data_IF_235731341205
#
_entry.id   IF_235731341205
#
_cell.length_a   1.000
_cell.length_b   1.000
_cell.length_c   1.000
_cell.angle_alpha   90.00
_cell.angle_beta   90.00
_cell.angle_gamma   90.00
#
_symmetry.space_group_name_H-M   'P 1'
#
loop_
_entity.id
_entity.type
_entity.pdbx_description
1 polymer ?
#
# COMPACT_ATOMS: atom_id res chain seq x y z
N UNK A 1 -8.50 -18.02 0.82
CA UNK A 1 -8.14 -16.50 0.13
C UNK A 1 -6.97 -16.33 0.77
N UNK A 2 -6.49 -15.73 -0.15
CA UNK A 2 -4.73 -15.36 0.64
C UNK A 2 -5.36 -13.96 0.89
N UNK A 3 -3.96 -13.67 1.29
CA UNK A 3 -3.87 -11.70 2.12
C UNK A 3 -4.37 -11.08 1.21
N UNK A 4 -3.52 -10.99 -0.15
CA UNK A 4 -3.35 -9.98 -1.15
C UNK A 4 -4.94 -9.95 -1.88
N UNK A 5 -5.54 -10.97 -2.02
CA UNK A 5 -6.83 -11.35 -2.37
C UNK A 5 -7.95 -9.93 -2.03
N UNK A 6 -7.86 -9.66 -1.05
CA UNK A 6 -8.75 -8.57 0.41
C UNK A 6 -8.24 -7.62 -0.54
N UNK A 7 -7.14 -6.72 -1.32
CA UNK A 7 -6.86 -5.92 -1.79
C UNK A 7 -6.89 -5.41 -3.48
N UNK A 8 -7.59 -6.92 -4.32
CA UNK A 8 -8.22 -6.65 -5.69
C UNK A 8 -8.79 -5.22 -6.04
N UNK A 9 -9.75 -4.92 -5.06
CA UNK A 9 -10.33 -3.91 -5.34
C UNK A 9 -9.87 -2.58 -5.30
N UNK A 10 -8.14 -2.52 -4.61
CA UNK A 10 -7.25 -1.65 -5.02
C UNK A 10 -7.11 -1.44 -5.88
N UNK A 11 -6.50 -3.14 -6.77
CA UNK A 11 -5.51 -2.89 -8.24
C UNK A 11 -5.90 -1.99 -9.12
N UNK A 12 -7.40 -1.74 -9.29
CA UNK A 12 -7.63 -0.76 -10.63
C UNK A 12 -6.69 0.63 -9.56
N UNK A 13 -6.85 1.48 -8.80
CA UNK A 13 -6.08 2.14 -7.78
C UNK A 13 -4.81 2.18 -8.06
N UNK A 14 -4.14 1.24 -7.86
CA UNK A 14 -2.81 0.81 -7.98
C UNK A 14 -2.30 1.14 -9.48
N UNK A 15 -3.26 0.32 -10.89
CA UNK A 15 -3.02 0.86 -12.15
C UNK A 15 -3.32 1.92 -12.51
N UNK A 16 -4.03 2.81 -12.13
CA UNK A 16 -4.21 4.38 -12.43
C UNK A 16 -2.77 5.32 -11.92
N UNK A 17 -2.19 5.34 -10.33
CA UNK A 17 -1.81 5.49 -10.01
C UNK A 17 -0.19 5.57 -10.98
N UNK A 18 0.07 4.33 -11.00
CA UNK A 18 1.20 4.04 -12.18
C UNK A 18 1.08 4.28 -13.34
N UNK A 19 0.32 4.42 -14.02
CA UNK A 19 0.26 4.81 -15.44
C UNK A 19 -0.04 6.30 -15.49
N UNK A 20 -0.75 6.99 -14.39
CA UNK A 20 -0.66 8.50 -14.24
C UNK A 20 0.03 9.23 -14.97
N UNK A 21 -0.07 10.23 -15.84
CA UNK A 21 1.32 11.23 -16.07
C UNK A 21 2.25 12.32 -14.52
N UNK A 22 3.25 12.47 -14.94
CA UNK A 22 4.13 13.24 -13.82
C UNK A 22 3.02 14.83 -14.36
N UNK A 23 2.74 15.18 -12.82
CA UNK A 23 1.74 16.20 -12.19
C UNK A 23 0.05 15.97 -12.93
N UNK A 24 0.00 14.52 -12.57
CA UNK A 24 -1.61 14.32 -12.43
C UNK A 24 -2.08 14.97 -11.19
N UNK A 25 -3.02 15.02 -10.72
CA UNK A 25 -3.66 15.25 -9.60
C UNK A 25 -4.59 14.39 -9.18
N UNK A 26 -3.66 13.55 -8.02
CA UNK A 26 -4.30 11.80 -7.63
C UNK A 26 -4.97 12.36 -6.04
N UNK A 27 -5.95 11.95 -5.94
CA UNK A 27 -6.16 12.03 -4.82
C UNK A 27 -5.45 11.20 -3.62
N UNK A 28 -5.23 11.65 -2.37
CA UNK A 28 -5.07 10.73 -1.08
C UNK A 28 -5.11 9.52 -1.08
N UNK A 29 -6.51 9.23 -1.37
CA UNK A 29 -7.07 8.19 -1.55
C UNK A 29 -6.77 7.16 -1.95
N UNK A 30 -6.74 7.54 -3.12
CA UNK A 30 -6.19 6.43 -4.26
C UNK A 30 -4.86 6.49 -4.32
N UNK A 31 -3.80 7.39 -4.07
CA UNK A 31 -2.29 6.89 -3.51
C UNK A 31 -2.43 6.34 -2.47
N UNK A 32 -3.17 5.76 -1.41
CA UNK A 32 -3.42 5.45 -0.01
C UNK A 32 -3.49 3.53 -0.51
N UNK A 33 -4.87 3.95 -1.59
CA UNK A 33 -5.17 2.33 -2.23
C UNK A 33 -4.22 1.39 -3.08
N UNK A 34 -3.81 2.34 -3.68
CA UNK A 34 -2.24 2.18 -4.60
C UNK A 34 -1.05 1.08 -3.91
N UNK A 35 -0.86 2.49 -2.57
CA UNK A 35 -0.16 1.71 -1.25
C UNK A 35 -0.01 0.19 -0.94
N UNK A 36 -1.59 0.29 0.00
CA UNK A 36 -1.86 -0.61 0.47
C UNK A 36 -1.47 -2.06 -0.70
N UNK A 37 -2.32 -1.70 -2.30
CA UNK A 37 -2.08 -3.14 -2.49
C UNK A 37 -0.74 -3.83 -2.97
N UNK A 38 0.33 -2.57 -3.09
CA UNK A 38 1.77 -2.66 -4.00
C UNK A 38 2.32 -3.60 -2.12
N UNK A 39 2.05 -3.05 -1.50
CA UNK A 39 2.31 -3.15 0.67
C UNK A 39 2.31 -4.86 0.77
N UNK A 40 0.55 -5.06 0.34
CA UNK A 40 0.31 -6.20 0.00
C UNK A 40 0.62 -7.45 -0.29
N UNK A 41 0.70 -6.80 -2.02
CA UNK A 41 1.60 -7.89 -2.99
C UNK A 41 3.00 -8.19 -2.12
N UNK A 42 3.51 -7.08 -2.07
CA UNK A 42 5.39 -7.19 -1.28
C UNK A 42 5.75 -7.50 -0.43
N UNK A 43 4.26 -7.46 0.74
CA UNK A 43 3.93 -8.85 2.24
C UNK A 43 3.89 -10.15 1.95
N UNK A 44 2.89 -10.68 0.88
CA UNK A 44 2.71 -11.99 0.14
C UNK A 44 4.17 -12.36 -0.42
N UNK A 45 4.87 -11.67 -1.21
CA UNK A 45 6.09 -12.56 -1.82
C UNK A 45 7.23 -12.10 -0.75
N UNK A 46 7.36 -11.47 0.40
CA UNK A 46 7.46 -11.76 1.31
C UNK A 46 7.76 -13.02 2.42
N UNK A 47 6.27 -13.42 2.86
CA UNK A 47 5.85 -14.56 3.32
C UNK A 47 6.05 -15.45 2.52
N UNK A 48 6.10 -15.88 1.01
CA UNK A 48 6.73 -16.86 0.02
C UNK A 48 8.02 -17.04 0.25
N UNK A 49 9.02 -15.99 0.52
CA UNK A 49 10.07 -16.14 0.83
C UNK A 49 10.93 -16.41 1.68
N UNK A 50 10.56 -15.76 2.82
CA UNK A 50 10.90 -15.50 4.37
C UNK A 50 9.83 -16.39 5.08
N UNK A 51 8.62 -16.78 4.81
CA UNK A 51 7.38 -16.82 5.79
C UNK A 51 7.10 -16.37 6.23
N UNK A 52 5.83 -16.79 7.29
CA UNK A 52 5.00 -15.71 7.39
C UNK A 52 5.83 -15.09 8.89
N UNK A 53 5.48 -13.90 9.07
CA UNK A 53 5.87 -13.00 10.22
C UNK A 53 5.11 -13.57 11.50
N UNK A 54 6.66 -13.61 13.12
CA UNK A 54 5.86 -14.62 13.96
C UNK A 54 4.89 -13.68 14.40
N UNK A 55 4.30 -12.66 14.45
CA UNK A 55 3.09 -11.62 14.64
C UNK A 55 2.28 -10.35 14.34
N UNK A 56 1.16 -10.42 14.05
CA UNK A 56 0.21 -9.48 13.51
C UNK A 56 1.14 -8.06 13.48
N UNK A 57 1.81 -7.34 14.87
CA UNK A 57 2.87 -6.40 14.80
C UNK A 57 3.87 -6.73 13.90
N UNK A 58 4.34 -7.44 13.76
CA UNK A 58 5.65 -7.32 12.71
C UNK A 58 4.97 -7.45 11.43
N UNK A 59 3.91 -8.06 11.20
CA UNK A 59 3.11 -7.97 9.32
C UNK A 59 2.66 -6.51 9.40
N UNK A 60 2.16 -5.74 10.34
CA UNK A 60 1.69 -4.35 10.04
C UNK A 60 3.07 -3.19 9.90
N UNK A 61 3.87 -3.92 10.38
CA UNK A 61 5.76 -2.93 10.10
C UNK A 61 6.03 -3.29 8.55
N UNK A 62 6.40 -4.34 8.17
CA UNK A 62 5.65 -4.93 7.38
C UNK A 62 5.44 -4.15 5.95
N UNK A 63 4.59 -4.16 6.15
CA UNK A 63 3.09 -3.69 5.27
C UNK A 63 3.46 -2.07 5.44
N UNK A 64 3.54 -1.27 6.41
CA UNK A 64 3.56 0.47 6.73
C UNK A 64 4.78 0.81 5.86
N UNK A 65 5.83 -0.32 5.93
CA UNK A 65 7.27 0.16 5.06
C UNK A 65 6.98 -0.19 3.82
N UNK A 66 6.25 -0.79 3.31
CA UNK A 66 6.15 -1.13 2.02
C UNK A 66 5.18 0.01 1.20
N UNK A 67 4.34 0.13 1.89
CA UNK A 67 3.08 1.37 1.77
C UNK A 67 4.02 2.93 1.26
N UNK A 68 5.08 2.92 2.76
CA UNK A 68 5.91 3.99 3.01
C UNK A 68 6.82 4.38 1.58
N UNK A 69 7.08 3.11 1.57
CA UNK A 69 8.22 3.54 0.50
C UNK A 69 7.69 3.54 -1.35
N UNK A 70 6.63 3.02 -1.12
CA UNK A 70 5.73 3.07 -2.37
C UNK A 70 5.39 4.69 -2.49
N UNK A 71 4.42 4.83 -1.63
CA UNK A 71 3.85 6.65 -1.23
C UNK A 71 5.26 7.60 -1.56
N UNK A 72 6.54 7.22 -1.21
CA UNK A 72 7.68 8.32 -1.06
C UNK A 72 8.01 7.96 -2.77
N UNK A 73 8.21 7.24 -3.35
CA UNK A 73 8.41 7.43 -4.83
C UNK A 73 7.28 7.32 -5.59
N UNK A 74 6.00 7.51 -5.45
CA UNK A 74 4.64 8.13 -6.24
C UNK A 74 5.13 9.78 -6.06
N UNK A 75 5.20 10.24 -4.74
CA UNK A 75 4.92 11.46 -4.36
C UNK A 75 6.17 12.26 -5.44
N UNK A 76 7.59 11.82 -5.08
CA UNK A 76 8.67 12.31 -5.90
C UNK A 76 9.03 12.31 -7.50
N UNK A 77 8.27 11.09 -7.89
CA UNK A 77 7.99 10.95 -9.27
C UNK A 77 7.11 10.94 -9.95
N UNK A 78 5.70 11.46 -9.56
CA UNK A 78 4.39 12.29 -10.07
C UNK A 78 4.55 13.27 -9.29
N UNK A 79 5.16 14.38 -8.75
CA UNK A 79 5.39 15.93 -8.08
C UNK A 79 3.59 16.32 -7.52
N UNK A 80 3.51 14.95 -6.78
CA UNK A 80 2.26 15.43 -5.75
C UNK A 80 2.81 16.01 -4.85
N UNK A 81 3.74 16.91 -4.95
CA UNK A 81 3.41 18.57 -3.99
C UNK A 81 2.91 18.64 -2.47
N UNK A 82 1.20 18.60 -3.19
CA UNK A 82 0.22 18.58 -2.59
C UNK A 82 -0.63 17.97 -1.67
N UNK A 83 -0.29 16.48 -2.07
CA UNK A 83 -0.32 15.35 -1.33
C UNK A 83 0.32 15.34 0.49
N UNK A 84 -0.37 15.21 1.35
CA UNK A 84 0.15 15.25 2.64
C UNK A 84 0.41 13.44 2.81
N UNK A 85 1.84 13.23 2.68
CA UNK A 85 2.64 12.11 2.96
C UNK A 85 2.12 11.02 4.02
N UNK A 86 1.46 12.03 5.58
CA UNK A 86 1.28 11.11 6.11
C UNK A 86 0.00 10.78 6.35
N UNK A 87 -0.87 11.17 5.64
CA UNK A 87 -2.22 10.89 5.57
C UNK A 87 -2.07 9.76 4.23
N UNK A 88 -1.77 9.85 3.88
CA UNK A 88 -1.52 8.48 2.77
C UNK A 88 -0.80 7.44 3.37
N UNK A 89 0.23 7.43 4.17
CA UNK A 89 0.68 6.09 5.26
C UNK A 89 -0.44 5.64 6.06
N UNK A 90 -1.22 6.77 6.55
CA UNK A 90 -2.79 6.59 7.34
C UNK A 90 -3.61 5.65 7.18
N UNK A 91 -4.01 5.87 5.85
CA UNK A 91 -4.88 5.50 5.38
C UNK A 91 -4.69 4.39 4.70
N UNK A 92 -3.43 3.95 3.90
CA UNK A 92 -2.58 3.39 3.41
C UNK A 92 -2.36 1.74 4.91
N UNK A 93 -2.23 2.27 5.84
CA UNK A 93 -2.04 1.10 7.04
C UNK A 93 -3.49 0.87 7.51
N UNK A 94 -4.54 2.04 7.17
CA UNK A 94 -5.74 1.53 7.64
C UNK A 94 -6.15 0.22 7.04
N UNK A 95 -6.18 0.60 5.43
CA UNK A 95 -6.77 -0.47 4.91
C UNK A 95 -6.02 -2.27 4.76
N UNK A 96 -4.32 -1.74 5.22
CA UNK A 96 -3.58 -3.03 5.70
C UNK A 96 -4.23 -3.65 7.25
N UNK A 97 -4.37 -2.82 7.87
CA UNK A 97 -5.03 -3.12 9.35
C UNK A 97 -6.45 -3.79 9.14
N UNK A 98 -7.06 -3.26 8.46
CA UNK A 98 -8.57 -4.08 8.42
C UNK A 98 -8.53 -5.93 6.87
N UNK A 99 -7.32 -5.62 6.34
CA UNK A 99 -7.07 -6.69 5.68
C UNK A 99 -6.67 -7.84 6.67
N UNK A 100 -5.31 -7.29 7.37
CA UNK A 100 -4.91 -8.19 8.69
C UNK A 100 -5.70 -8.53 9.34
N UNK A 101 -6.66 -8.06 9.71
CA UNK A 101 -7.63 -8.06 10.83
C UNK A 101 -8.61 -9.30 10.68
N UNK A 102 -8.57 -10.04 9.24
CA UNK A 102 -9.22 -10.70 8.82
C UNK A 102 -8.58 -11.98 8.62
N UNK A 103 -7.24 -12.21 8.90
CA UNK A 103 -6.33 -13.40 8.30
C UNK A 103 -5.64 -14.05 10.16
N UNK A 104 -5.85 -13.04 10.91
CA UNK A 104 -5.20 -13.22 12.37
C UNK A 104 -6.92 -13.89 13.45
#
# INVERSE_FOLDING_TARGET
MGFFENFSNHADAHNEVMNAPHKASLSHELIAGAAAYEAAKAYEDHVQKNGKPDSHAKAKEILAGFAGAFTDRMIETKGLDYIDKERVKRQAHEHAQDALGREY
#
